data_IF_272015899017
#
_entry.id   IF_272015899017
#
_cell.length_a   1.000
_cell.length_b   1.000
_cell.length_c   1.000
_cell.angle_alpha   90.00
_cell.angle_beta   90.00
_cell.angle_gamma   90.00
#
_symmetry.space_group_name_H-M   'P 1'
#
loop_
_entity.id
_entity.type
_entity.pdbx_description
1 polymer ?
#
# COMPACT_ATOMS: atom_id res chain seq x y z
N UNK A 1 -0.48 7.88 22.24
CA UNK A 1 0.69 7.70 21.39
C UNK A 1 1.65 5.90 21.27
N UNK A 2 1.95 5.49 22.26
CA UNK A 2 2.27 3.98 22.25
C UNK A 2 1.49 3.40 21.12
N UNK A 3 0.48 3.35 21.27
CA UNK A 3 -0.40 2.94 20.19
C UNK A 3 -0.55 2.98 18.89
N UNK A 4 -0.07 4.09 18.48
CA UNK A 4 0.04 4.75 16.83
C UNK A 4 1.12 3.61 17.19
N UNK A 5 2.19 4.03 17.74
CA UNK A 5 4.08 3.25 17.23
C UNK A 5 3.59 2.63 16.99
N UNK A 6 2.80 1.17 17.84
CA UNK A 6 2.97 -0.41 17.90
C UNK A 6 2.00 -0.75 16.24
N UNK A 7 0.89 0.04 16.48
CA UNK A 7 0.20 0.50 14.93
C UNK A 7 1.22 0.61 13.60
N UNK A 8 2.13 1.37 13.35
CA UNK A 8 3.10 1.73 12.80
C UNK A 8 4.33 0.47 12.98
N UNK A 9 4.73 -0.15 13.65
CA UNK A 9 5.62 -1.42 13.44
C UNK A 9 4.37 -2.18 12.64
N UNK A 10 3.47 -2.30 13.34
CA UNK A 10 2.58 -3.78 12.80
C UNK A 10 2.88 -3.49 11.05
N UNK A 11 2.29 -2.35 10.41
CA UNK A 11 2.11 -2.10 9.34
C UNK A 11 3.26 -2.25 8.63
N UNK A 12 5.03 -2.07 9.49
CA UNK A 12 5.51 -2.00 8.63
C UNK A 12 6.52 -3.22 8.36
N UNK A 13 6.17 -4.00 9.30
CA UNK A 13 5.84 -6.24 9.60
C UNK A 13 4.36 -6.17 7.89
N UNK A 14 4.14 -6.06 8.19
CA UNK A 14 2.86 -6.01 7.06
C UNK A 14 3.44 -6.02 5.78
N UNK A 15 4.00 -4.70 5.66
CA UNK A 15 4.71 -4.68 4.07
C UNK A 15 5.57 -5.36 4.26
N UNK A 16 6.42 -5.90 4.84
CA UNK A 16 7.65 -6.46 4.43
C UNK A 16 6.83 -7.95 3.59
N UNK A 17 6.50 -8.28 5.16
CA UNK A 17 5.42 -10.16 4.45
C UNK A 17 4.95 -9.45 2.73
N UNK A 18 4.35 -8.18 2.49
CA UNK A 18 3.71 -8.17 1.26
C UNK A 18 4.86 -8.24 -0.17
N UNK A 19 5.93 -7.51 0.55
CA UNK A 19 7.02 -7.47 -0.30
C UNK A 19 7.74 -9.13 -0.80
N UNK A 20 7.91 -9.94 0.28
CA UNK A 20 8.13 -11.44 0.08
C UNK A 20 7.20 -11.71 -1.25
N UNK A 21 5.36 -11.70 -0.75
CA UNK A 21 4.92 -12.43 -1.71
C UNK A 21 5.16 -11.55 -3.58
N UNK A 22 5.10 -10.20 -3.10
CA UNK A 22 5.87 -9.62 -4.67
C UNK A 22 6.72 -10.71 -5.41
N UNK A 23 7.64 -10.67 -4.85
CA UNK A 23 9.12 -11.58 -5.17
C UNK A 23 8.68 -12.81 -5.27
N UNK A 24 7.79 -13.34 -4.35
CA UNK A 24 7.93 -15.43 -4.56
C UNK A 24 6.12 -15.10 -5.25
N UNK A 25 5.54 -14.32 -5.62
CA UNK A 25 4.13 -14.58 -6.18
C UNK A 25 3.93 -15.73 -7.32
N UNK A 26 3.88 -16.53 -7.74
CA UNK A 26 3.76 -17.50 -9.00
C UNK A 26 3.44 -16.74 -10.00
N UNK A 27 2.19 -16.29 -10.01
CA UNK A 27 1.65 -15.30 -11.28
C UNK A 27 1.57 -13.67 -10.98
N UNK A 28 1.42 -12.91 -12.27
CA UNK A 28 1.66 -12.06 -12.33
C UNK A 28 0.27 -11.14 -11.61
N UNK A 29 -0.94 -12.05 -11.33
CA UNK A 29 -2.18 -11.69 -10.73
C UNK A 29 -1.64 -11.51 -9.37
N UNK A 30 -0.44 -12.74 -8.76
CA UNK A 30 -0.98 -12.77 -7.39
C UNK A 30 0.25 -11.41 -7.16
N UNK A 31 1.05 -11.00 -7.53
CA UNK A 31 2.22 -9.82 -7.45
C UNK A 31 1.34 -8.36 -7.59
N UNK A 32 0.51 -8.46 -8.17
CA UNK A 32 -0.52 -7.41 -8.10
C UNK A 32 -1.27 -7.38 -7.40
N UNK A 33 -1.59 -8.28 -6.69
CA UNK A 33 -2.79 -8.33 -5.42
C UNK A 33 -1.98 -7.81 -4.41
N UNK A 34 -0.61 -8.49 -4.50
CA UNK A 34 -0.02 -8.18 -3.42
C UNK A 34 0.75 -6.65 -3.32
N UNK A 35 0.89 -6.12 -4.37
CA UNK A 35 1.52 -4.90 -4.66
C UNK A 35 0.59 -3.90 -4.18
N UNK A 36 -0.75 -4.11 -4.88
CA UNK A 36 -2.21 -3.36 -4.49
C UNK A 36 -2.39 -3.39 -2.37
N UNK A 37 -2.09 -4.20 -1.92
CA UNK A 37 -2.18 -4.73 -0.83
C UNK A 37 -1.28 -3.92 -0.14
N UNK A 38 -0.11 -3.56 -0.68
CA UNK A 38 1.39 -2.84 -0.12
C UNK A 38 0.61 -1.37 -0.12
N UNK A 39 -0.05 -0.88 -1.42
CA UNK A 39 -0.18 0.43 -1.05
C UNK A 39 -0.96 1.00 -0.67
N UNK A 40 -1.89 -0.13 0.01
CA UNK A 40 -3.26 0.34 1.01
C UNK A 40 -2.49 -0.02 2.03
N UNK A 41 -1.99 -0.50 2.36
CA UNK A 41 -0.88 -0.50 4.10
C UNK A 41 -0.42 0.71 3.72
N UNK A 42 0.75 1.22 3.05
CA UNK A 42 1.74 2.26 3.30
C UNK A 42 0.36 3.69 3.48
N UNK A 43 -0.41 3.54 2.63
CA UNK A 43 -1.34 4.75 2.92
C UNK A 43 -2.39 4.87 4.39
N UNK A 44 -2.59 3.53 4.84
CA UNK A 44 -2.89 3.95 6.35
C UNK A 44 -2.15 3.73 6.65
N UNK A 45 -0.68 3.28 6.89
CA UNK A 45 0.40 3.88 7.49
C UNK A 45 0.21 5.18 7.75
N UNK A 46 0.68 6.14 6.66
CA UNK A 46 0.61 7.59 6.43
C UNK A 46 -0.32 8.37 7.25
N UNK A 47 -1.67 7.75 7.35
CA UNK A 47 -2.75 8.07 7.64
C UNK A 47 -2.29 8.31 9.68
N UNK A 48 -2.16 7.49 9.80
CA UNK A 48 -1.80 6.95 11.07
C UNK A 48 -0.46 8.09 12.14
N UNK A 49 0.33 7.77 11.27
CA UNK A 49 1.31 8.66 11.55
C UNK A 49 1.14 10.03 11.27
N UNK A 50 0.30 10.55 10.50
CA UNK A 50 -0.16 11.99 10.09
C UNK A 50 -1.48 12.50 11.64
N UNK A 51 -1.59 11.28 11.79
CA UNK A 51 -2.66 11.53 13.15
C UNK A 51 -1.69 11.74 14.57
N UNK A 52 -0.46 10.95 14.34
CA UNK A 52 0.45 10.79 15.66
C UNK A 52 1.15 12.20 15.54
N UNK A 53 1.51 12.66 14.51
CA UNK A 53 2.29 14.27 14.23
C UNK A 53 1.31 15.37 14.10
N UNK A 54 0.15 15.13 13.81
CA UNK A 54 -0.66 16.04 13.63
C UNK A 54 -0.72 17.05 12.39
N UNK A 55 0.17 16.22 11.30
CA UNK A 55 0.42 17.11 10.61
C UNK A 55 -0.13 16.56 9.18
N UNK A 56 -1.03 17.71 8.14
CA UNK A 56 -2.41 17.43 7.20
C UNK A 56 -1.36 16.80 5.96
N UNK A 57 0.23 16.87 6.24
CA UNK A 57 0.56 16.81 4.46
C UNK A 57 0.86 15.47 4.76
N UNK A 58 1.02 14.65 5.53
CA UNK A 58 0.84 13.33 5.72
C UNK A 58 -0.23 12.54 5.12
N UNK A 59 -1.33 13.09 4.80
CA UNK A 59 -2.42 12.82 4.53
C UNK A 59 -2.90 12.86 2.99
N UNK A 60 -2.35 13.82 2.76
CA UNK A 60 -2.38 14.55 1.20
C UNK A 60 -1.38 13.57 0.49
N UNK A 61 -0.62 13.29 1.26
CA UNK A 61 0.63 12.18 0.40
C UNK A 61 -0.12 10.65 0.51
N UNK A 62 -0.54 10.51 1.62
CA UNK A 62 -1.55 9.30 1.61
C UNK A 62 -2.87 9.05 0.41
N UNK A 63 -3.16 10.28 0.44
CA UNK A 63 -4.24 10.32 -0.25
C UNK A 63 -3.99 10.02 -1.67
N UNK A 64 -2.51 10.28 -2.27
CA UNK A 64 -2.17 10.52 -3.71
C UNK A 64 -1.44 9.38 -3.80
N UNK A 65 -0.65 8.63 -2.75
CA UNK A 65 -0.62 7.27 -3.02
C UNK A 65 -1.37 6.13 -3.38
N UNK A 66 -3.02 6.45 -2.60
CA UNK A 66 -4.09 5.46 -2.75
C UNK A 66 -4.40 5.91 -3.82
N UNK A 67 -4.90 6.98 -4.74
CA UNK A 67 -4.85 7.38 -5.92
C UNK A 67 -4.00 6.62 -7.11
N UNK A 68 -3.23 6.79 -6.51
CA UNK A 68 -1.81 6.24 -7.48
C UNK A 68 -1.76 4.95 -7.46
N UNK A 69 -2.37 3.95 -6.72
CA UNK A 69 -2.26 2.42 -6.49
C UNK A 69 -3.64 2.05 -6.82
N UNK A 70 -4.96 2.52 -6.98
CA UNK A 70 -5.79 2.40 -7.50
C UNK A 70 -5.46 2.89 -9.36
N UNK A 71 -4.61 3.70 -9.37
CA UNK A 71 -4.89 3.63 -11.30
C UNK A 71 -3.91 2.99 -12.07
N UNK A 72 -2.71 2.69 -11.16
CA UNK A 72 -2.13 1.21 -11.68
C UNK A 72 -2.61 -0.03 -11.51
N UNK A 73 -3.54 -0.50 -10.13
CA UNK A 73 -3.95 -1.67 -10.51
C UNK A 73 -5.00 -1.83 -11.66
N UNK A 74 -5.58 -0.94 -11.65
CA UNK A 74 -6.38 -0.52 -13.00
C UNK A 74 -5.69 -1.18 -14.52
N UNK A 75 -4.65 -0.29 -14.52
CA UNK A 75 -3.75 -0.46 -15.45
C UNK A 75 -3.56 -1.86 -15.93
N UNK A 76 -2.80 -2.62 -14.82
CA UNK A 76 -2.18 -3.87 -14.71
C UNK A 76 -3.58 -4.86 -14.88
N UNK A 77 -4.39 -4.47 -14.42
CA UNK A 77 -5.51 -5.75 -14.47
C UNK A 77 -5.77 -5.12 -16.06
N UNK A 78 -5.95 -4.60 -16.78
CA UNK A 78 -6.05 -4.68 -17.84
C UNK A 78 -5.36 -4.75 -18.87
N UNK A 79 -3.91 -4.98 -18.52
CA UNK A 79 -3.08 -5.38 -18.82
C UNK A 79 -2.65 -6.71 -18.91
N UNK A 80 -3.13 -7.17 -17.72
CA UNK A 80 -3.41 -9.01 -18.14
C UNK A 80 -4.71 -9.65 -18.71
N UNK A 81 -5.57 -8.59 -19.42
CA UNK A 81 -6.82 -9.00 -19.19
C UNK A 81 -6.41 -9.06 -21.37
N UNK A 82 -5.49 -8.41 -21.75
CA UNK A 82 -4.97 -8.14 -22.69
C UNK A 82 -5.75 -7.33 -23.80
N UNK A 83 -6.02 -6.27 -22.91
CA UNK A 83 -6.78 -5.37 -23.71
C UNK A 83 -5.98 -3.66 -24.21
N UNK A 84 -4.97 -4.29 -23.70
CA UNK A 84 -4.09 -2.51 -24.15
C UNK A 84 -3.24 -2.59 -25.06
#
# INVERSE_FOLDING_TARGET
>A
MTLLLIGAICYVVLALCLLYRIIVGPTAADRMCAADALDLTTATALVLYSLYTGRGIYLDIALVTAVLGFVTTVFVARYLEGRV
#
